data_IF_522404072022
#
_entry.id   IF_522404072022
#
_cell.length_a   1.000
_cell.length_b   1.000
_cell.length_c   1.000
_cell.angle_alpha   90.00
_cell.angle_beta   90.00
_cell.angle_gamma   90.00
#
_symmetry.space_group_name_H-M   'P 1'
#
loop_
_entity.id
_entity.type
_entity.pdbx_description
1 polymer ?
#
# COMPACT_ATOMS: atom_id res chain seq x y z
N UNK A 1 -50.01 -34.87 -9.95
CA UNK A 1 -48.25 -34.62 -9.09
C UNK A 1 -47.90 -33.78 -10.14
N UNK A 2 -47.65 -32.78 -8.86
CA UNK A 2 -47.13 -31.33 -9.69
C UNK A 2 -47.20 -30.52 -8.21
N UNK A 3 -46.84 -30.70 -7.37
CA UNK A 3 -46.28 -29.33 -6.09
C UNK A 3 -45.00 -28.61 -6.45
N UNK A 4 -44.37 -28.39 -7.59
CA UNK A 4 -43.20 -27.73 -7.57
C UNK A 4 -43.73 -26.87 -7.22
N UNK A 5 -44.37 -25.98 -7.77
CA UNK A 5 -44.86 -24.17 -7.39
C UNK A 5 -44.60 -23.78 -6.10
N UNK A 6 -45.55 -24.53 -5.03
CA UNK A 6 -45.37 -24.21 -3.85
C UNK A 6 -44.13 -24.30 -3.16
N UNK A 7 -43.85 -25.50 -3.69
CA UNK A 7 -42.41 -25.94 -2.68
C UNK A 7 -41.11 -25.21 -3.25
N UNK A 8 -41.40 -24.69 -4.47
CA UNK A 8 -40.45 -23.35 -4.84
C UNK A 8 -40.46 -22.75 -4.34
N UNK A 9 -41.45 -21.73 -4.21
CA UNK A 9 -41.93 -20.30 -3.51
C UNK A 9 -41.91 -20.46 -1.76
N UNK A 10 -41.87 -21.95 -1.28
CA UNK A 10 -41.26 -21.70 0.26
C UNK A 10 -39.53 -21.90 0.20
N UNK A 11 -38.97 -22.50 -0.65
CA UNK A 11 -37.75 -22.30 -0.63
C UNK A 11 -37.24 -21.11 -1.06
N UNK A 12 -37.69 -20.45 -2.34
CA UNK A 12 -36.71 -19.23 -2.36
C UNK A 12 -37.29 -18.66 -1.22
N UNK A 13 -38.69 -18.51 -0.73
CA UNK A 13 -38.62 -17.82 0.43
C UNK A 13 -38.38 -18.22 2.08
N UNK A 14 -37.88 -19.17 2.07
CA UNK A 14 -36.29 -19.02 2.65
C UNK A 14 -35.14 -18.81 2.54
N UNK A 15 -34.51 -18.66 1.16
CA UNK A 15 -33.41 -18.53 1.15
C UNK A 15 -33.57 -16.93 0.93
N UNK A 16 -34.40 -15.93 0.66
CA UNK A 16 -34.25 -15.06 0.72
C UNK A 16 -34.07 -14.35 1.91
N UNK A 17 -35.02 -14.79 3.27
CA UNK A 17 -34.80 -14.33 4.63
C UNK A 17 -33.37 -14.86 4.96
N UNK A 18 -33.16 -15.72 4.45
CA UNK A 18 -31.47 -16.19 5.16
C UNK A 18 -30.30 -15.00 4.49
N UNK A 19 -30.43 -14.66 3.05
CA UNK A 19 -29.67 -14.00 2.57
C UNK A 19 -30.10 -12.53 3.31
N UNK A 20 -31.59 -11.87 3.75
CA UNK A 20 -31.42 -10.88 4.51
C UNK A 20 -31.01 -10.82 5.63
N UNK A 21 -31.11 -12.11 6.49
CA UNK A 21 -30.61 -12.27 7.88
C UNK A 21 -28.81 -12.25 7.80
N UNK A 22 -28.65 -12.82 6.69
CA UNK A 22 -26.53 -12.98 6.94
C UNK A 22 -26.20 -11.49 6.82
N UNK A 23 -26.83 -10.71 5.35
CA UNK A 23 -26.97 -9.59 5.06
C UNK A 23 -26.91 -8.69 5.95
N UNK A 24 -28.10 -9.00 6.59
CA UNK A 24 -27.91 -7.87 8.18
C UNK A 24 -27.14 -8.12 9.00
N UNK A 25 -26.81 -9.31 9.45
CA UNK A 25 -25.67 -9.59 10.34
C UNK A 25 -24.15 -9.36 9.86
N UNK A 26 -23.89 -9.65 8.54
CA UNK A 26 -22.70 -9.39 8.40
C UNK A 26 -22.02 -8.05 7.82
N UNK A 27 -22.86 -7.42 7.35
CA UNK A 27 -23.04 -5.78 7.14
C UNK A 27 -23.53 -5.16 7.30
N UNK A 28 -24.12 -5.30 8.57
CA UNK A 28 -24.15 -3.83 9.19
C UNK A 28 -23.88 -4.48 10.64
N UNK A 29 -24.58 -5.67 11.27
CA UNK A 29 -24.54 -5.59 12.88
C UNK A 29 -22.90 -5.87 13.28
N UNK A 30 -22.35 -6.76 12.74
CA UNK A 30 -20.95 -7.30 12.71
C UNK A 30 -19.49 -6.16 12.62
N UNK A 31 -19.85 -5.25 11.10
CA UNK A 31 -19.42 -4.40 11.12
C UNK A 31 -19.58 -3.03 12.23
N UNK A 32 -20.38 -2.51 12.50
CA UNK A 32 -20.90 -1.64 13.63
C UNK A 32 -20.59 -1.97 14.91
N UNK A 33 -20.15 -3.47 15.63
CA UNK A 33 -19.66 -3.85 16.53
C UNK A 33 -18.82 -3.89 16.95
N UNK A 34 -17.63 -4.56 15.91
CA UNK A 34 -16.11 -4.23 15.78
C UNK A 34 -15.83 -2.54 15.81
N UNK A 35 -16.56 -1.61 15.01
CA UNK A 35 -15.71 -0.59 15.11
C UNK A 35 -16.33 0.08 16.28
N UNK A 36 -17.29 -0.38 17.38
CA UNK A 36 -17.42 0.40 18.16
C UNK A 36 -16.59 0.01 19.65
N UNK A 37 -16.17 -1.51 19.31
CA UNK A 37 -15.42 -1.92 20.17
C UNK A 37 -14.02 -1.26 19.87
N UNK A 38 -13.25 -1.18 18.65
CA UNK A 38 -12.49 -0.47 18.11
C UNK A 38 -12.16 0.93 18.18
N UNK A 39 -13.24 1.90 18.60
CA UNK A 39 -13.44 3.04 18.40
C UNK A 39 -13.25 3.25 20.39
N UNK A 40 -14.12 2.55 20.77
CA UNK A 40 -13.76 2.23 22.24
C UNK A 40 -12.71 2.09 23.24
N UNK A 41 -11.62 1.15 22.87
CA UNK A 41 -10.71 0.31 23.10
C UNK A 41 -9.61 0.82 22.38
N UNK A 42 -9.36 1.31 21.39
CA UNK A 42 -8.46 1.31 20.55
C UNK A 42 -7.98 2.49 19.40
N UNK A 43 -8.63 3.78 20.19
CA UNK A 43 -8.96 4.88 19.26
C UNK A 43 -8.06 5.30 18.13
N UNK A 44 -6.40 5.25 18.67
CA UNK A 44 -5.65 5.61 18.03
C UNK A 44 -4.86 4.79 17.09
N UNK A 45 -5.47 2.86 16.95
CA UNK A 45 -4.99 2.44 16.16
C UNK A 45 -6.65 2.52 14.83
N UNK A 46 -7.79 2.44 15.31
CA UNK A 46 -8.85 2.53 14.80
C UNK A 46 -9.17 3.62 13.89
N UNK A 47 -8.14 4.91 14.13
CA UNK A 47 -8.52 5.99 12.96
C UNK A 47 -6.80 5.87 11.91
N UNK A 48 -6.21 4.73 12.23
CA UNK A 48 -5.12 4.58 11.10
C UNK A 48 -3.83 5.02 11.67
N UNK A 49 -3.50 5.16 12.82
CA UNK A 49 -2.27 5.47 13.79
C UNK A 49 -1.80 6.68 13.25
N UNK A 50 -2.61 7.89 13.22
CA UNK A 50 -1.71 9.48 12.76
C UNK A 50 -0.99 9.33 13.74
N UNK A 51 0.23 10.33 12.76
CA UNK A 51 0.90 10.91 13.54
C UNK A 51 0.78 12.70 12.66
N UNK A 52 0.74 12.72 14.01
CA UNK A 52 0.96 14.69 13.55
C UNK A 52 2.06 15.17 14.56
N UNK A 53 2.37 16.70 13.67
CA UNK A 53 3.18 17.85 14.10
C UNK A 53 2.47 19.00 13.97
N UNK A 54 2.75 19.66 15.48
CA UNK A 54 2.23 21.52 14.89
C UNK A 54 0.08 21.41 14.72
N UNK A 55 -0.35 20.32 15.21
CA UNK A 55 -1.74 20.48 15.31
C UNK A 55 -2.49 19.63 13.65
N UNK A 56 -1.06 19.25 12.96
CA UNK A 56 -1.60 18.64 11.70
C UNK A 56 -0.90 16.98 11.61
N UNK A 57 -2.23 16.58 10.87
CA UNK A 57 -1.52 15.02 10.64
C UNK A 57 -1.11 15.25 9.51
N UNK A 58 0.35 14.59 9.59
CA UNK A 58 1.50 14.56 8.81
C UNK A 58 1.69 13.04 8.12
N UNK A 59 1.11 12.55 8.71
CA UNK A 59 0.92 10.53 7.80
C UNK A 59 0.33 10.21 9.04
N UNK A 60 1.06 8.31 8.56
CA UNK A 60 0.45 7.31 9.54
C UNK A 60 1.89 6.68 10.16
N UNK A 61 1.99 6.14 11.01
CA UNK A 61 2.92 5.29 11.63
C UNK A 61 3.12 3.90 10.99
N UNK A 62 2.34 3.43 10.11
CA UNK A 62 1.94 2.43 9.35
C UNK A 62 1.95 2.52 7.40
N UNK A 63 2.71 3.64 7.31
CA UNK A 63 2.53 4.16 5.46
C UNK A 63 4.32 5.03 5.81
N UNK A 64 4.95 3.91 4.88
CA UNK A 64 5.82 4.57 4.33
C UNK A 64 5.81 5.67 3.18
N UNK A 65 6.62 6.75 3.16
CA UNK A 65 6.29 8.03 2.12
C UNK A 65 7.54 7.78 1.99
N UNK A 66 7.47 8.80 0.34
CA UNK A 66 8.73 8.70 -0.50
C UNK A 66 9.14 10.03 -0.18
N UNK A 67 10.77 10.25 -0.11
CA UNK A 67 10.86 11.91 0.11
C UNK A 67 11.84 12.10 -1.17
N UNK A 68 10.82 12.73 -2.37
CA UNK A 68 11.97 12.62 -3.60
C UNK A 68 12.03 14.55 -4.10
N UNK A 69 12.69 14.64 -4.60
CA UNK A 69 12.87 16.40 -4.97
C UNK A 69 11.84 16.88 -5.93
N UNK A 70 11.52 17.67 -6.41
CA UNK A 70 10.85 18.14 -7.51
C UNK A 70 10.92 17.64 -8.79
N UNK A 71 10.62 17.06 -9.72
CA UNK A 71 10.50 16.42 -11.21
C UNK A 71 11.45 17.71 -11.82
N UNK A 72 12.79 18.10 -12.14
CA UNK A 72 13.11 18.73 -12.93
C UNK A 72 12.63 19.02 -14.44
N UNK A 73 12.53 19.99 -14.95
CA UNK A 73 12.52 19.59 -16.75
C UNK A 73 13.53 18.80 -17.51
N UNK A 74 12.84 18.16 -17.94
CA UNK A 74 13.32 16.92 -18.54
C UNK A 74 13.64 15.67 -18.01
N UNK A 75 13.37 15.24 -16.63
CA UNK A 75 13.24 13.96 -15.47
C UNK A 75 12.17 13.58 -15.79
N UNK A 76 12.48 11.96 -15.70
CA UNK A 76 11.24 11.45 -16.07
C UNK A 76 11.33 10.85 -14.38
N UNK A 77 11.76 10.47 -13.63
CA UNK A 77 11.60 10.36 -12.36
C UNK A 77 12.98 11.04 -11.19
N UNK A 78 11.63 11.72 -9.80
CA UNK A 78 12.55 12.48 -9.25
C UNK A 78 13.85 11.96 -9.11
N UNK A 79 14.62 12.76 -8.11
CA UNK A 79 15.76 12.35 -7.32
C UNK A 79 15.56 12.20 -5.93
N UNK A 80 16.03 11.35 -5.45
CA UNK A 80 15.92 11.02 -3.80
C UNK A 80 16.23 12.64 -3.11
N UNK A 81 15.26 13.09 -2.11
CA UNK A 81 15.85 14.33 -1.43
C UNK A 81 16.91 13.62 0.05
N UNK A 82 18.39 13.79 -0.04
CA UNK A 82 19.03 13.00 0.65
C UNK A 82 19.27 14.06 2.20
N UNK A 83 18.33 15.16 2.62
CA UNK A 83 17.95 15.37 3.48
C UNK A 83 17.43 14.63 4.36
N UNK A 84 16.76 12.89 3.77
CA UNK A 84 15.70 12.46 5.07
C UNK A 84 16.25 10.94 4.40
N UNK A 85 16.05 10.13 4.86
CA UNK A 85 16.42 8.59 4.93
C UNK A 85 15.36 8.45 4.10
N UNK A 86 15.99 7.31 3.14
CA UNK A 86 15.40 6.52 1.81
C UNK A 86 14.77 5.24 2.00
N UNK A 87 13.61 5.45 2.36
CA UNK A 87 13.35 3.67 2.24
C UNK A 87 13.13 2.62 0.93
N UNK A 88 12.39 2.12 1.32
CA UNK A 88 12.71 0.99 -0.06
C UNK A 88 11.80 1.26 -0.88
N UNK A 89 12.26 1.04 -2.14
CA UNK A 89 11.89 1.53 -3.96
C UNK A 89 10.36 1.49 -3.80
N UNK A 90 9.44 2.16 -3.96
CA UNK A 90 7.97 1.76 -4.17
C UNK A 90 7.56 1.74 -5.59
N UNK A 91 8.31 1.05 -6.41
CA UNK A 91 8.03 1.05 -7.82
C UNK A 91 6.48 0.75 -8.17
N UNK A 92 6.23 -0.17 -7.29
CA UNK A 92 4.73 -0.89 -7.57
C UNK A 92 3.54 -0.01 -6.82
N UNK A 93 3.87 1.19 -6.55
CA UNK A 93 2.71 2.07 -6.04
C UNK A 93 2.49 3.21 -7.00
N UNK A 94 1.18 3.04 -7.74
CA UNK A 94 1.05 3.86 -8.93
C UNK A 94 -0.62 4.46 -8.75
N UNK A 95 -0.79 5.22 -9.78
CA UNK A 95 -1.95 6.24 -9.70
C UNK A 95 -3.08 5.52 -10.92
N UNK A 96 -4.15 5.25 -10.19
CA UNK A 96 -5.10 4.55 -11.26
C UNK A 96 -5.28 5.36 -12.22
N UNK A 97 -4.73 4.23 -13.71
CA UNK A 97 -5.26 4.92 -14.98
C UNK A 97 -6.03 4.51 -15.31
N UNK A 98 -7.47 3.90 -15.02
CA UNK A 98 -8.79 3.82 -15.63
C UNK A 98 -9.56 4.38 -15.53
N UNK A 99 -9.99 4.62 -14.20
CA UNK A 99 -10.48 5.59 -13.98
C UNK A 99 -9.87 7.77 -13.32
N UNK A 100 -9.45 8.00 -14.81
CA UNK A 100 -9.44 9.47 -14.37
C UNK A 100 -9.97 10.52 -13.78
N UNK A 101 -11.02 10.78 -13.58
CA UNK A 101 -12.43 11.57 -12.64
C UNK A 101 -11.66 11.46 -10.82
N UNK A 102 -10.84 11.33 -10.24
CA UNK A 102 -10.17 10.97 -9.03
C UNK A 102 -9.02 10.54 -8.90
N UNK A 103 -8.00 10.97 -8.58
CA UNK A 103 -6.26 10.30 -8.68
C UNK A 103 -6.33 9.30 -6.95
N UNK A 104 -6.65 8.35 -6.85
CA UNK A 104 -6.14 7.06 -6.41
C UNK A 104 -4.58 7.04 -5.91
N UNK A 105 -4.54 6.49 -4.75
CA UNK A 105 -2.82 5.75 -4.56
C UNK A 105 -3.07 4.47 -4.61
N UNK A 106 -2.81 3.92 -5.79
CA UNK A 106 -2.62 2.49 -5.54
C UNK A 106 -1.59 1.68 -4.96
N UNK A 107 -2.33 1.07 -3.59
CA UNK A 107 -0.96 -0.22 -2.85
C UNK A 107 -0.59 -1.56 -4.16
N UNK A 108 0.41 -1.63 -4.15
CA UNK A 108 0.32 -3.15 -4.66
C UNK A 108 1.95 -3.27 -5.23
N UNK A 109 2.50 -4.30 -5.49
CA UNK A 109 3.91 -4.90 -5.66
C UNK A 109 4.35 -4.32 -7.49
N UNK A 110 5.45 -4.11 -7.85
CA UNK A 110 5.88 -4.49 -9.04
C UNK A 110 5.46 -5.58 -10.02
N UNK A 111 5.10 -6.86 -9.07
CA UNK A 111 4.73 -8.09 -9.94
C UNK A 111 5.87 -8.49 -10.91
N UNK A 112 7.44 -8.27 -10.69
CA UNK A 112 8.28 -8.79 -12.07
C UNK A 112 9.00 -10.05 -11.78
N UNK A 113 9.16 -11.25 -12.51
CA UNK A 113 9.60 -12.45 -12.15
C UNK A 113 11.25 -11.92 -12.28
N UNK A 114 12.10 -12.79 -11.38
CA UNK A 114 13.37 -12.67 -10.82
C UNK A 114 14.49 -12.55 -12.09
N UNK A 115 13.58 -13.76 -13.23
CA UNK A 115 14.32 -13.35 -14.67
C UNK A 115 14.00 -12.08 -15.67
N UNK A 116 13.10 -11.09 -15.15
CA UNK A 116 12.29 -9.83 -15.55
C UNK A 116 13.59 -8.68 -15.81
N UNK A 117 13.97 -8.69 -17.44
CA UNK A 117 15.07 -7.83 -17.46
C UNK A 117 14.75 -6.29 -16.58
N UNK A 118 13.38 -5.75 -16.98
CA UNK A 118 13.27 -4.56 -16.25
C UNK A 118 13.40 -4.40 -14.52
N UNK A 119 12.97 -5.43 -14.04
CA UNK A 119 13.65 -6.05 -12.54
C UNK A 119 14.84 -5.95 -12.51
N UNK A 120 15.76 -6.23 -13.10
CA UNK A 120 17.12 -6.82 -13.13
C UNK A 120 17.71 -5.07 -13.68
N UNK A 121 17.37 -4.35 -14.54
CA UNK A 121 17.84 -3.11 -14.58
C UNK A 121 17.23 -2.24 -13.22
N UNK A 122 15.94 -2.51 -12.85
CA UNK A 122 15.83 -1.40 -11.86
C UNK A 122 16.80 -1.74 -10.16
N UNK A 123 16.95 -2.88 -10.01
CA UNK A 123 18.00 -3.18 -9.37
C UNK A 123 19.18 -2.74 -8.78
N UNK A 124 20.12 -2.87 -9.76
CA UNK A 124 21.33 -2.29 -10.64
C UNK A 124 21.24 -0.69 -10.52
N UNK A 125 20.00 0.00 -10.94
CA UNK A 125 20.04 1.25 -10.74
C UNK A 125 19.54 1.86 -9.39
N UNK A 126 18.98 1.43 -8.91
CA UNK A 126 18.66 1.74 -7.50
C UNK A 126 20.01 1.02 -6.66
N UNK A 127 20.95 0.06 -7.17
CA UNK A 127 22.20 0.04 -5.97
C UNK A 127 23.11 0.93 -6.53
N UNK A 128 23.06 1.27 -7.74
CA UNK A 128 24.05 2.63 -8.13
C UNK A 128 23.78 3.77 -7.66
N UNK A 129 22.21 4.07 -7.35
CA UNK A 129 21.90 5.38 -6.80
C UNK A 129 22.63 5.22 -5.55
N UNK A 130 22.55 4.47 -4.87
CA UNK A 130 22.85 4.23 -3.41
C UNK A 130 23.89 4.10 -3.03
N UNK A 131 24.67 3.66 -3.84
CA UNK A 131 26.35 4.32 -4.17
C UNK A 131 26.62 5.27 -4.32
N UNK A 132 26.25 5.87 -5.23
CA UNK A 132 26.44 7.28 -5.50
C UNK A 132 26.16 8.38 -4.01
N UNK A 133 25.26 8.01 -3.80
CA UNK A 133 24.38 9.32 -2.78
C UNK A 133 24.95 8.84 -1.28
N UNK A 134 25.34 7.67 -1.23
CA UNK A 134 25.93 7.31 0.16
C UNK A 134 27.45 7.43 0.39
N UNK A 135 28.05 7.44 -0.66
CA UNK A 135 29.83 7.81 -0.79
C UNK A 135 29.80 8.78 -0.32
N UNK A 136 31.06 9.20 0.31
CA UNK A 136 31.62 9.92 1.18
C UNK A 136 33.02 10.49 0.87
N UNK A 137 33.79 11.14 0.94
CA UNK A 137 35.17 11.39 1.03
C UNK A 137 35.51 10.54 2.35
N UNK A 138 36.35 9.44 1.94
CA UNK A 138 36.97 8.38 3.26
C UNK A 138 36.08 7.37 3.25
N UNK A 139 35.02 7.42 2.55
CA UNK A 139 34.36 6.27 3.00
C UNK A 139 33.36 5.97 1.48
N UNK A 140 33.92 5.00 0.97
CA UNK A 140 33.31 4.93 0.08
C UNK A 140 32.56 3.64 -0.04
N UNK A 141 30.67 3.48 -0.17
CA UNK A 141 30.22 2.49 -0.25
C UNK A 141 30.28 1.23 -1.24
N UNK A 142 30.84 0.19 -1.45
CA UNK A 142 30.50 -1.16 -2.36
C UNK A 142 29.32 -1.36 -2.45
N UNK A 143 29.21 -1.48 -3.63
CA UNK A 143 27.92 -2.39 -3.98
C UNK A 143 27.56 -3.67 -3.42
N UNK A 144 28.48 -4.75 -3.20
CA UNK A 144 28.49 -5.42 -2.20
C UNK A 144 27.83 -5.33 -0.87
N UNK A 145 27.97 -4.31 -0.30
CA UNK A 145 27.49 -3.55 1.07
C UNK A 145 25.70 -3.16 1.12
N UNK A 146 25.44 -2.55 0.16
CA UNK A 146 24.31 -2.48 -0.33
C UNK A 146 23.06 -3.79 0.15
N UNK A 147 22.32 -3.21 1.19
CA UNK A 147 21.37 -3.64 1.58
C UNK A 147 20.38 -4.19 0.52
N UNK A 148 19.39 -5.23 0.30
CA UNK A 148 18.51 -5.68 -0.21
C UNK A 148 17.32 -4.94 -0.25
N UNK A 149 17.14 -4.60 0.66
CA UNK A 149 15.79 -3.55 0.79
C UNK A 149 15.58 -1.90 0.34
N UNK A 150 17.33 -1.64 0.44
CA UNK A 150 17.79 -0.69 -0.64
C UNK A 150 17.43 -0.68 -2.13
N UNK A 151 16.98 -1.66 -2.47
CA UNK A 151 17.28 -2.07 -4.47
C UNK A 151 15.93 -2.78 -4.63
N UNK A 152 15.06 -2.94 -4.10
CA UNK A 152 13.96 -4.31 -3.85
C UNK A 152 12.42 -2.99 -3.60
N UNK A 153 11.82 -3.57 -3.77
CA UNK A 153 10.61 -3.01 -4.08
C UNK A 153 9.82 -4.26 -3.10
N UNK A 154 9.06 -3.35 -2.17
CA UNK A 154 7.60 -4.15 -1.15
C UNK A 154 6.62 -4.67 -1.96
N UNK A 155 6.24 -5.50 -1.55
CA UNK A 155 4.43 -5.99 -2.10
C UNK A 155 3.14 -4.83 -1.80
N UNK A 156 3.66 -3.93 -0.83
CA UNK A 156 2.42 -3.34 -0.84
C UNK A 156 2.87 -1.80 -1.14
N UNK A 157 3.83 -1.40 -1.97
CA UNK A 157 4.28 0.06 -2.17
C UNK A 157 4.22 0.73 -1.25
N UNK A 158 3.83 0.71 0.14
CA UNK A 158 3.54 1.36 1.23
C UNK A 158 4.63 1.27 2.13
N UNK A 159 5.58 -0.06 2.31
CA UNK A 159 6.42 -0.25 3.53
C UNK A 159 6.76 1.18 3.82
N UNK A 160 6.57 0.83 5.75
CA UNK A 160 7.07 2.29 6.62
C UNK A 160 8.91 1.20 6.92
N UNK A 161 8.95 0.16 7.11
CA UNK A 161 10.35 -0.34 7.28
C UNK A 161 11.30 -0.95 6.36
N UNK A 162 12.43 -1.34 6.94
CA UNK A 162 13.18 -1.58 6.11
C UNK A 162 14.15 -2.95 6.46
#
# INVERSE_FOLDING_TARGET
MNNTLPNTARLLGAGLRALLVLTLVTGVLYPLLVTGIAQGLLPGKANGSEVSSGGRVVGSALIGQSYDLPLKQGQRTPAADLKWFQGRPANGLATNTLNTRYKLLVSGATNLAADNKTLVDQVREAQAAVVKDNSVPGHPVSPADVPADAVTSSGSGLDPDI
#
